data_IF_000903895338
#
_entry.id   IF_000903895338
#
_cell.length_a   1.000
_cell.length_b   1.000
_cell.length_c   1.000
_cell.angle_alpha   90.00
_cell.angle_beta   90.00
_cell.angle_gamma   90.00
#
_symmetry.space_group_name_H-M   'P 1'
#
loop_
_entity.id
_entity.type
_entity.pdbx_description
1 polymer ?
#
# COMPACT_ATOMS: atom_id res chain seq x y z
N UNK A 1 23.94 -16.22 -7.90
CA UNK A 1 22.36 -16.51 -7.18
C UNK A 1 21.07 -14.88 -8.04
N UNK A 2 20.28 -15.51 -8.49
CA UNK A 2 19.70 -14.77 -9.11
C UNK A 2 18.40 -15.04 -7.90
N UNK A 3 17.99 -13.27 -7.69
CA UNK A 3 16.59 -13.58 -6.86
C UNK A 3 15.70 -12.96 -7.36
N UNK A 4 14.31 -13.34 -7.16
CA UNK A 4 12.83 -12.95 -7.73
C UNK A 4 12.18 -12.46 -6.99
N UNK A 5 12.06 -10.87 -6.93
CA UNK A 5 10.96 -9.67 -6.53
C UNK A 5 10.03 -9.20 -6.90
N UNK A 6 8.96 -9.74 -6.70
CA UNK A 6 7.79 -9.70 -7.49
C UNK A 6 7.07 -8.69 -6.91
N UNK A 7 6.62 -7.60 -7.60
CA UNK A 7 5.76 -6.63 -7.07
C UNK A 7 3.74 -6.49 -6.85
N UNK A 8 3.76 -7.86 -7.25
CA UNK A 8 1.76 -7.98 -7.66
C UNK A 8 1.60 -9.19 -6.70
N UNK A 9 0.51 -9.11 -6.04
CA UNK A 9 -0.09 -10.02 -5.34
C UNK A 9 0.05 -11.42 -5.75
N UNK A 10 -0.28 -11.42 -7.59
CA UNK A 10 -0.72 -13.05 -8.16
C UNK A 10 0.85 -13.49 -8.42
N UNK A 11 2.03 -12.74 -8.82
CA UNK A 11 3.38 -12.60 -9.13
C UNK A 11 3.49 -13.43 -7.72
N UNK A 12 3.49 -12.94 -6.83
CA UNK A 12 3.90 -13.57 -5.41
C UNK A 12 3.14 -14.96 -4.88
N UNK A 13 1.99 -14.98 -5.54
CA UNK A 13 1.39 -16.62 -5.09
C UNK A 13 2.15 -17.43 -6.20
N UNK A 14 2.21 -17.19 -7.51
CA UNK A 14 2.67 -17.71 -8.08
C UNK A 14 4.27 -18.46 -7.71
N UNK A 15 5.19 -17.54 -7.17
CA UNK A 15 6.33 -17.80 -6.97
C UNK A 15 6.12 -18.54 -5.64
N UNK A 16 5.61 -18.30 -4.55
CA UNK A 16 5.45 -19.57 -3.52
C UNK A 16 4.81 -20.87 -3.75
N UNK A 17 3.81 -20.97 -4.66
CA UNK A 17 3.46 -22.19 -5.06
C UNK A 17 4.46 -22.84 -6.06
N UNK A 18 5.23 -21.99 -6.48
CA UNK A 18 6.73 -22.37 -7.56
C UNK A 18 8.03 -22.67 -6.81
N UNK A 19 8.15 -22.41 -5.51
CA UNK A 19 8.73 -22.25 -4.64
C UNK A 19 10.36 -23.32 -5.09
N UNK A 20 10.16 -24.46 -4.50
CA UNK A 20 11.05 -25.41 -4.51
C UNK A 20 11.32 -25.87 -5.86
N UNK A 21 10.79 -25.27 -7.21
CA UNK A 21 10.64 -25.99 -8.66
C UNK A 21 12.01 -24.66 -8.71
N UNK A 22 11.89 -23.52 -8.45
CA UNK A 22 12.59 -21.99 -8.56
C UNK A 22 13.57 -22.33 -8.09
N UNK A 23 13.47 -22.58 -6.22
CA UNK A 23 15.08 -22.53 -5.56
C UNK A 23 15.79 -23.76 -6.12
N UNK A 24 15.17 -25.21 -7.10
CA UNK A 24 15.97 -25.90 -7.66
C UNK A 24 16.60 -25.50 -8.87
N UNK A 25 16.07 -24.09 -9.43
CA UNK A 25 17.17 -23.15 -10.85
C UNK A 25 17.83 -22.63 -10.25
N UNK A 26 18.50 -22.50 -8.94
CA UNK A 26 18.90 -21.23 -8.29
C UNK A 26 18.82 -20.22 -7.90
N UNK A 27 17.63 -19.70 -8.08
CA UNK A 27 16.77 -18.75 -7.79
C UNK A 27 16.46 -18.92 -6.23
N UNK A 28 16.72 -17.67 -5.81
CA UNK A 28 15.99 -17.08 -4.07
C UNK A 28 14.68 -16.28 -4.25
N UNK A 29 13.75 -16.47 -3.75
CA UNK A 29 12.48 -16.04 -3.27
C UNK A 29 12.62 -15.22 -1.93
N UNK A 30 12.84 -13.92 -1.55
CA UNK A 30 13.03 -13.11 -0.57
C UNK A 30 11.65 -13.19 0.46
N UNK A 31 10.51 -13.83 -0.08
CA UNK A 31 9.37 -13.95 0.80
C UNK A 31 9.13 -14.73 1.47
N UNK A 32 8.49 -14.65 2.69
CA UNK A 32 8.14 -15.65 4.25
C UNK A 32 7.28 -16.98 3.64
N UNK A 33 7.41 -18.10 3.92
CA UNK A 33 6.23 -19.21 4.17
C UNK A 33 4.99 -18.92 3.31
N UNK A 34 4.67 -19.52 2.81
CA UNK A 34 3.34 -19.24 1.97
C UNK A 34 1.78 -19.04 2.71
N UNK A 35 2.27 -19.98 3.90
CA UNK A 35 1.08 -20.00 5.07
C UNK A 35 0.97 -18.64 5.62
N UNK A 36 2.14 -18.04 6.14
CA UNK A 36 2.18 -16.99 6.62
C UNK A 36 1.73 -15.39 5.82
N UNK A 37 2.29 -15.47 4.62
CA UNK A 37 2.15 -14.63 3.54
C UNK A 37 0.79 -14.68 3.54
N UNK A 38 -0.12 -15.59 3.03
CA UNK A 38 -1.60 -15.45 3.24
C UNK A 38 -2.32 -15.04 4.23
N UNK A 39 -2.07 -15.32 5.22
CA UNK A 39 -2.39 -14.95 7.02
C UNK A 39 -2.30 -13.56 7.04
N UNK A 40 -1.34 -13.04 6.22
CA UNK A 40 -0.90 -11.29 6.43
C UNK A 40 -1.25 -10.67 4.92
N UNK A 41 -1.16 -11.28 4.02
CA UNK A 41 -1.78 -10.51 2.78
C UNK A 41 -3.32 -10.62 2.56
N UNK A 42 -4.55 -11.42 3.55
CA UNK A 42 -5.69 -11.73 3.12
C UNK A 42 -5.89 -10.53 3.97
N UNK A 43 -7.36 -9.63 4.13
CA UNK A 43 -7.60 -8.71 4.99
C UNK A 43 -8.15 -9.32 6.11
N UNK A 44 -9.30 -10.11 5.49
CA UNK A 44 -9.77 -11.01 6.55
C UNK A 44 -8.64 -11.07 8.19
N UNK A 45 -7.68 -12.44 7.72
CA UNK A 45 -6.92 -13.04 8.49
C UNK A 45 -6.08 -11.94 9.16
N UNK A 46 -5.39 -11.24 8.36
CA UNK A 46 -4.43 -9.94 9.02
C UNK A 46 -5.38 -8.75 9.61
N UNK A 47 -6.70 -8.75 9.88
CA UNK A 47 -7.48 -8.13 10.60
C UNK A 47 -7.17 -9.01 12.13
N UNK A 48 -8.00 -10.13 12.27
CA UNK A 48 -7.79 -11.02 12.78
C UNK A 48 -6.80 -11.09 13.75
N UNK A 49 -5.48 -11.60 12.86
CA UNK A 49 -4.59 -11.69 13.24
C UNK A 49 -3.83 -10.53 14.34
N UNK A 50 -4.20 -8.94 13.87
CA UNK A 50 -3.54 -7.62 14.75
C UNK A 50 -4.82 -7.73 15.82
N UNK A 51 -6.07 -7.84 15.74
CA UNK A 51 -6.91 -8.00 16.43
C UNK A 51 -6.51 -8.57 18.12
N UNK A 52 -6.37 -10.17 17.47
CA UNK A 52 -5.75 -10.90 18.28
C UNK A 52 -4.52 -10.71 19.27
N UNK A 53 -3.64 -9.62 18.68
CA UNK A 53 -2.19 -9.01 19.35
C UNK A 53 -2.23 -7.84 20.30
N UNK A 54 -4.05 -7.41 19.91
CA UNK A 54 -3.95 -6.30 20.95
C UNK A 54 -4.16 -4.59 20.16
N UNK A 55 -4.38 -4.94 18.58
CA UNK A 55 -4.23 -3.55 17.72
C UNK A 55 -5.89 -3.85 17.43
N UNK A 56 -6.51 -1.84 17.50
CA UNK A 56 -7.31 -1.72 16.82
C UNK A 56 -7.25 -1.68 15.27
N UNK A 57 -8.51 -2.45 14.92
CA UNK A 57 -9.26 -3.18 14.02
C UNK A 57 -10.49 -2.37 13.49
N UNK A 58 -10.79 -2.47 12.50
CA UNK A 58 -12.33 -1.48 11.77
C UNK A 58 -13.39 -2.85 12.43
N UNK A 59 -14.43 -2.47 12.68
CA UNK A 59 -15.76 -3.69 13.38
C UNK A 59 -16.18 -3.97 12.43
N UNK A 60 -16.27 -5.11 12.40
CA UNK A 60 -16.85 -5.59 11.14
C UNK A 60 -18.53 -5.92 11.96
N UNK A 61 -19.60 -5.73 10.60
CA UNK A 61 -21.23 -4.97 10.39
C UNK A 61 -21.23 -5.76 10.23
N UNK A 62 -22.50 -6.34 11.16
CA UNK A 62 -23.54 -7.24 10.39
C UNK A 62 -24.71 -6.68 9.35
N UNK A 63 -24.51 -7.81 8.41
CA UNK A 63 -25.35 -7.24 6.93
C UNK A 63 -26.75 -6.92 7.08
N UNK A 64 -27.04 -7.04 8.32
CA UNK A 64 -28.67 -6.56 9.00
C UNK A 64 -28.44 -5.32 9.49
N UNK A 65 -27.53 -4.84 10.19
CA UNK A 65 -27.46 -3.08 10.69
C UNK A 65 -26.65 -2.34 10.05
N UNK A 66 -26.25 -2.34 8.88
CA UNK A 66 -25.92 -1.86 8.03
C UNK A 66 -26.51 0.18 8.04
N UNK A 67 -25.40 0.76 8.61
CA UNK A 67 -25.88 2.28 8.43
C UNK A 67 -24.42 3.07 8.06
N UNK A 68 -24.15 3.85 7.26
CA UNK A 68 -23.39 4.35 6.63
C UNK A 68 -22.68 5.54 8.18
N UNK A 69 -21.65 6.21 7.81
CA UNK A 69 -20.87 5.56 6.78
C UNK A 69 -20.03 3.97 7.24
N UNK A 70 -19.95 2.97 6.10
CA UNK A 70 -19.08 2.16 6.17
C UNK A 70 -18.31 1.54 5.21
N UNK A 71 -17.64 0.39 4.80
CA UNK A 71 -16.83 -0.15 4.19
C UNK A 71 -17.31 -1.74 3.85
N UNK A 72 -17.43 -1.36 2.51
CA UNK A 72 -17.52 -3.00 2.22
C UNK A 72 -16.34 -3.47 1.55
N UNK A 73 -15.72 -4.96 1.71
CA UNK A 73 -14.39 -5.11 1.87
C UNK A 73 -14.70 -6.59 1.06
N UNK A 74 -13.89 -6.91 0.04
CA UNK A 74 -14.38 -8.25 -1.03
C UNK A 74 -13.62 -9.18 0.10
N UNK A 75 -14.47 -10.00 0.10
CA UNK A 75 -13.80 -11.47 0.48
C UNK A 75 -12.61 -12.27 0.32
N UNK A 76 -12.97 -11.80 -1.79
CA UNK A 76 -11.56 -12.57 -2.52
C UNK A 76 -11.49 -11.18 -3.03
N UNK A 77 -10.20 -11.04 -3.71
CA UNK A 77 -9.75 -9.95 -4.55
C UNK A 77 -10.14 -10.29 -5.58
N UNK A 78 -10.28 -11.14 -6.28
CA UNK A 78 -11.00 -12.56 -7.16
C UNK A 78 -12.17 -12.61 -7.27
N UNK A 79 -13.33 -12.34 -8.46
CA UNK A 79 -14.86 -13.23 -8.41
C UNK A 79 -14.78 -14.41 -9.42
N UNK A 80 -15.71 -15.17 -8.84
CA UNK A 80 -15.91 -16.45 -10.04
C UNK A 80 -15.42 -16.04 -10.95
N UNK A 81 -15.50 -15.10 -11.57
CA UNK A 81 -15.74 -14.92 -13.06
C UNK A 81 -14.34 -13.76 -13.81
N UNK A 82 -13.48 -14.02 -12.70
CA UNK A 82 -11.95 -13.44 -12.76
C UNK A 82 -12.05 -12.33 -12.57
N UNK A 83 -12.83 -11.48 -12.20
CA UNK A 83 -13.22 -10.00 -12.16
C UNK A 83 -12.43 -9.23 -11.27
N UNK A 84 -11.71 -8.32 -10.17
CA UNK A 84 -11.32 -8.30 -9.72
C UNK A 84 -12.00 -7.36 -9.00
N UNK A 85 -12.33 -7.58 -7.59
CA UNK A 85 -13.17 -6.72 -7.25
C UNK A 85 -12.16 -6.02 -5.87
N UNK A 86 -13.30 -4.86 -5.47
CA UNK A 86 -12.20 -3.68 -4.84
C UNK A 86 -13.41 -2.99 -3.57
N UNK A 87 -12.59 -2.70 -2.62
CA UNK A 87 -13.34 -1.96 -1.56
C UNK A 87 -14.28 -0.77 -2.19
N UNK A 88 -15.69 -0.97 -1.58
CA UNK A 88 -16.64 0.00 -1.49
C UNK A 88 -16.58 1.50 -0.54
N UNK A 89 -16.37 2.30 -0.50
CA UNK A 89 -17.04 3.17 0.45
C UNK A 89 -17.84 3.34 0.34
N UNK A 90 -19.04 3.23 1.44
CA UNK A 90 -20.43 3.51 1.63
C UNK A 90 -20.78 4.47 2.44
N UNK A 91 -20.81 5.80 1.87
CA UNK A 91 -20.99 7.46 3.13
C UNK A 91 -22.04 7.24 3.41
N UNK A 92 -23.25 7.29 2.38
CA UNK A 92 -24.49 7.99 2.70
C UNK A 92 -25.36 6.72 2.08
N UNK A 93 -26.85 6.50 2.30
CA UNK A 93 -28.10 5.57 2.31
C UNK A 93 -28.27 5.45 0.85
N UNK A 94 -27.46 6.17 -0.31
CA UNK A 94 -27.92 5.93 -1.47
C UNK A 94 -26.84 5.45 -2.37
N UNK A 95 -25.73 5.07 -1.53
CA UNK A 95 -24.51 4.70 -1.86
C UNK A 95 -24.78 3.23 -1.49
N UNK A 96 -25.33 2.67 -0.09
CA UNK A 96 -25.74 1.38 0.56
C UNK A 96 -26.75 1.38 -0.73
N UNK A 97 -27.95 1.95 -0.72
CA UNK A 97 -28.55 1.37 -1.71
C UNK A 97 -28.33 0.89 -3.25
N UNK A 98 -27.43 1.37 -3.78
CA UNK A 98 -26.92 1.24 -4.87
C UNK A 98 -25.73 -0.27 -4.94
N UNK A 99 -25.39 -0.22 -3.89
CA UNK A 99 -24.54 -1.26 -3.43
C UNK A 99 -24.89 -2.80 -4.17
N UNK A 100 -26.09 -3.64 -3.35
CA UNK A 100 -26.36 -4.55 -4.15
C UNK A 100 -26.92 -4.62 -5.59
N UNK A 101 -27.03 -3.72 -6.57
CA UNK A 101 -27.46 -3.38 -7.96
C UNK A 101 -26.19 -3.62 -8.45
N UNK A 102 -24.95 -3.55 -8.17
CA UNK A 102 -23.77 -4.05 -8.97
C UNK A 102 -22.64 -4.66 -8.24
N UNK A 103 -23.30 -5.25 -7.14
CA UNK A 103 -22.46 -6.17 -6.62
C UNK A 103 -23.09 -7.19 -5.41
N UNK A 104 -22.85 -8.61 -5.41
CA UNK A 104 -23.03 -9.65 -4.87
C UNK A 104 -22.74 -9.26 -3.35
N UNK A 105 -23.89 -9.18 -2.18
CA UNK A 105 -23.35 -8.62 -1.02
C UNK A 105 -22.80 -9.52 -0.53
N UNK A 106 -23.00 -11.08 -0.83
CA UNK A 106 -22.30 -12.07 -0.21
C UNK A 106 -20.48 -12.44 -0.41
N UNK A 107 -20.34 -11.66 -1.23
CA UNK A 107 -18.76 -11.48 -2.03
C UNK A 107 -17.95 -10.88 -0.91
N UNK A 108 -18.76 -9.94 0.06
CA UNK A 108 -18.41 -9.16 0.50
C UNK A 108 -18.46 -8.80 2.40
N UNK A 109 -17.64 -8.50 3.33
CA UNK A 109 -18.05 -7.99 4.22
C UNK A 109 -17.57 -6.87 4.73
N UNK A 110 -18.42 -6.03 5.69
CA UNK A 110 -18.89 -4.74 5.95
C UNK A 110 -17.83 -4.57 7.40
N UNK A 111 -16.96 -3.20 7.25
CA UNK A 111 -16.48 -2.67 8.72
C UNK A 111 -17.07 -1.29 8.47
N UNK A 112 -16.71 -0.82 9.85
CA UNK A 112 -16.93 0.97 10.11
C UNK A 112 -16.08 1.49 9.76
N UNK A 113 -16.47 2.47 8.59
CA UNK A 113 -15.25 3.48 8.13
C UNK A 113 -14.94 4.17 9.17
N UNK A 114 -13.88 4.07 9.14
CA UNK A 114 -12.44 4.68 10.37
C UNK A 114 -12.25 6.22 9.60
N UNK A 115 -11.81 6.97 10.88
CA UNK A 115 -11.56 8.44 10.04
C UNK A 115 -10.43 9.02 10.93
N UNK A 116 -9.49 9.10 10.39
CA UNK A 116 -8.49 9.73 10.62
C UNK A 116 -7.38 10.15 9.34
N UNK A 117 -6.13 10.24 10.05
CA UNK A 117 -5.06 10.67 8.90
C UNK A 117 -4.30 8.97 8.88
N UNK A 118 -4.43 8.99 6.99
CA UNK A 118 -3.61 7.70 6.64
C UNK A 118 -2.76 7.48 6.65
N UNK A 119 -1.65 6.81 7.10
CA UNK A 119 -0.40 6.51 6.94
C UNK A 119 0.04 5.16 6.81
N UNK A 120 1.23 5.52 5.64
CA UNK A 120 1.65 4.18 5.79
C UNK A 120 3.02 3.74 6.24
N UNK A 121 3.23 2.50 7.11
CA UNK A 121 4.36 2.44 7.68
C UNK A 121 5.16 1.22 6.78
N UNK A 122 6.56 1.85 6.43
CA UNK A 122 7.03 0.71 5.51
C UNK A 122 8.43 0.32 5.97
N UNK A 123 8.70 -1.08 5.80
CA UNK A 123 9.51 -1.21 6.46
C UNK A 123 10.73 -2.28 5.61
N UNK A 124 11.61 -2.90 6.49
CA UNK A 124 12.54 -4.13 6.17
C UNK A 124 12.67 -4.45 7.73
N UNK A 125 12.44 -6.26 7.52
CA UNK A 125 13.27 -7.05 8.78
C UNK A 125 13.54 -7.66 8.26
N UNK A 126 15.46 -7.72 8.73
CA UNK A 126 16.07 -8.61 8.40
C UNK A 126 16.11 -9.95 8.11
N UNK A 127 16.38 -11.28 7.65
CA UNK A 127 15.54 -12.29 8.16
C UNK A 127 17.23 -13.14 9.22
N UNK A 128 18.44 -12.44 8.69
CA UNK A 128 19.47 -13.31 9.67
C UNK A 128 19.44 -12.18 10.85
N UNK A 129 19.44 -11.06 10.93
CA UNK A 129 19.74 -10.15 11.45
C UNK A 129 18.78 -9.84 12.93
N UNK A 130 17.69 -10.26 12.37
CA UNK A 130 16.12 -9.19 12.83
C UNK A 130 16.28 -7.78 12.92
N UNK A 131 17.32 -7.05 12.41
CA UNK A 131 17.56 -5.99 12.24
C UNK A 131 16.39 -5.29 11.35
N UNK A 132 15.99 -3.77 11.43
CA UNK A 132 14.78 -3.16 11.44
C UNK A 132 14.96 -2.08 10.88
N UNK A 133 14.88 -1.88 9.03
CA UNK A 133 14.86 -0.37 8.74
C UNK A 133 13.43 -0.02 8.51
N UNK A 134 12.72 1.33 9.18
CA UNK A 134 11.61 1.33 8.96
C UNK A 134 11.32 2.54 8.64
N UNK A 135 10.16 3.57 7.48
CA UNK A 135 10.03 4.80 7.91
C UNK A 135 8.39 4.87 7.36
N UNK A 136 8.10 6.36 7.13
CA UNK A 136 6.30 6.41 7.15
C UNK A 136 6.33 7.48 6.50
N UNK A 137 5.28 7.79 6.02
CA UNK A 137 4.56 8.60 4.78
C UNK A 137 2.76 8.79 5.41
N UNK A 138 2.41 10.08 5.39
CA UNK A 138 1.09 10.35 5.31
C UNK A 138 0.86 10.70 4.16
N UNK A 139 -0.66 9.85 3.63
CA UNK A 139 -1.78 9.95 2.48
C UNK A 139 -2.64 11.18 2.53
N UNK A 140 -2.19 12.27 1.25
CA UNK A 140 -2.91 13.15 1.10
C UNK A 140 -3.94 13.24 0.21
N UNK A 141 -3.17 12.75 -0.92
CA UNK A 141 -4.49 12.04 -2.02
C UNK A 141 -4.59 10.87 -2.71
N UNK A 142 -5.68 10.25 -2.89
CA UNK A 142 -5.55 9.39 -3.46
C UNK A 142 -6.81 8.35 -4.06
N UNK A 143 -6.77 7.76 -5.15
CA UNK A 143 -7.88 7.53 -6.32
C UNK A 143 -9.03 6.63 -5.30
N UNK A 144 -10.37 6.84 -5.78
CA UNK A 144 -11.15 5.94 -5.38
C UNK A 144 -11.06 4.64 -5.02
N UNK A 145 -11.73 4.03 -3.96
CA UNK A 145 -11.68 2.83 -3.75
C UNK A 145 -10.89 2.14 -3.27
N UNK A 146 -9.42 2.66 -2.26
CA UNK A 146 -8.89 2.35 -2.00
C UNK A 146 -7.60 1.98 -2.67
N UNK A 147 -7.85 2.72 -4.07
CA UNK A 147 -6.06 2.52 -5.31
C UNK A 147 -5.28 2.93 -5.17
N UNK A 148 -4.69 3.31 -6.13
CA UNK A 148 -2.73 4.31 -5.81
C UNK A 148 -3.21 5.67 -4.58
N UNK A 149 -1.91 5.70 -4.13
CA UNK A 149 -1.90 6.99 -3.67
C UNK A 149 -1.62 7.92 -4.70
N UNK A 150 -1.73 8.97 -4.89
CA UNK A 150 -1.47 10.08 -5.92
C UNK A 150 -0.55 11.65 -5.43
N UNK A 151 -0.55 11.48 -3.74
CA UNK A 151 0.12 12.77 -3.51
C UNK A 151 0.19 12.57 -2.12
N UNK A 152 1.62 11.97 -1.21
CA UNK A 152 1.90 11.77 0.11
C UNK A 152 2.99 13.03 0.26
N UNK A 153 2.90 12.50 2.13
CA UNK A 153 4.47 13.51 2.48
C UNK A 153 5.00 12.94 3.30
N UNK A 154 6.21 12.95 3.78
CA UNK A 154 7.16 12.18 4.95
C UNK A 154 6.30 12.35 6.23
N UNK A 155 6.20 11.70 7.45
CA UNK A 155 5.85 11.46 8.73
C UNK A 155 6.41 11.18 9.77
N UNK A 156 6.37 11.45 11.00
CA UNK A 156 7.04 10.28 11.85
C UNK A 156 5.79 8.79 12.45
N UNK A 157 5.66 8.74 11.44
CA UNK A 157 4.38 7.25 12.43
C UNK A 157 6.11 6.87 12.58
N UNK A 158 6.24 6.16 12.23
CA UNK A 158 8.01 5.02 12.28
C UNK A 158 8.63 5.02 13.22
N UNK A 159 8.24 6.00 14.56
CA UNK A 159 8.90 7.06 15.35
C UNK A 159 7.94 6.32 16.67
N UNK A 160 6.79 6.11 16.43
CA UNK A 160 6.33 5.85 17.45
C UNK A 160 6.03 4.37 17.90
N UNK A 161 5.21 4.57 19.35
CA UNK A 161 4.91 3.45 20.09
C UNK A 161 3.99 2.23 19.40
N UNK A 162 3.15 2.91 18.75
CA UNK A 162 2.09 1.87 17.60
C UNK A 162 3.15 1.40 16.76
N UNK A 163 3.32 1.91 15.80
CA UNK A 163 4.79 1.38 14.79
C UNK A 163 5.53 0.35 15.51
N UNK A 164 6.41 0.23 16.26
CA UNK A 164 7.45 -0.15 17.34
C UNK A 164 6.72 -1.59 17.57
N UNK A 165 5.39 -1.91 18.10
CA UNK A 165 4.82 -2.68 18.28
C UNK A 165 4.05 -3.66 17.04
N UNK A 166 3.65 -2.85 16.09
CA UNK A 166 3.29 -3.35 14.67
C UNK A 166 4.45 -4.15 14.23
N UNK A 167 5.64 -3.86 13.99
CA UNK A 167 7.20 -4.39 13.97
C UNK A 167 7.40 -5.86 14.83
N UNK A 168 7.02 -5.53 16.34
CA UNK A 168 7.40 -6.26 16.81
C UNK A 168 6.70 -7.25 17.26
N UNK A 169 4.69 -7.41 16.49
CA UNK A 169 3.93 -8.42 16.57
C UNK A 169 4.44 -9.39 15.34
N UNK A 170 4.80 -8.48 14.02
CA UNK A 170 5.39 -9.40 13.09
C UNK A 170 6.54 -9.98 13.00
N UNK A 171 7.63 -9.64 13.68
CA UNK A 171 8.78 -10.62 14.37
C UNK A 171 8.58 -11.66 14.65
N UNK A 172 7.41 -11.43 16.16
CA UNK A 172 7.48 -12.41 16.66
C UNK A 172 6.83 -13.53 16.28
N UNK A 173 5.71 -13.12 14.97
CA UNK A 173 5.10 -14.09 14.21
C UNK A 173 6.30 -14.54 12.97
N UNK A 174 7.20 -14.64 13.28
CA UNK A 174 8.54 -14.91 11.96
C UNK A 174 8.27 -14.49 10.64
N UNK A 175 7.74 -13.35 11.07
CA UNK A 175 8.08 -12.23 9.47
C UNK A 175 8.88 -11.56 9.22
N UNK A 176 10.00 -11.48 7.92
CA UNK A 176 11.03 -10.90 7.11
C UNK A 176 11.15 -10.47 5.91
N UNK A 177 11.52 -9.70 5.73
CA UNK A 177 11.22 -9.32 4.22
C UNK A 177 10.70 -7.52 4.00
N UNK A 178 10.35 -7.19 3.29
CA UNK A 178 9.67 -5.90 2.79
C UNK A 178 8.56 -5.78 2.97
N UNK A 179 7.34 -4.94 3.87
CA UNK A 179 6.34 -4.74 3.74
C UNK A 179 5.66 -3.24 4.46
N UNK A 180 4.60 -2.87 4.15
CA UNK A 180 4.15 -1.85 4.21
C UNK A 180 2.49 -2.33 4.90
N UNK A 181 2.46 -1.54 6.32
CA UNK A 181 1.24 -1.48 7.02
C UNK A 181 0.67 -0.09 6.90
N UNK A 182 -1.10 -0.43 6.63
CA UNK A 182 -1.53 0.77 6.60
C UNK A 182 -2.23 1.18 7.70
N UNK A 183 -2.38 2.18 8.12
CA UNK A 183 -2.52 2.71 9.60
C UNK A 183 -3.14 4.47 9.38
N UNK A 184 -4.80 4.36 10.09
CA UNK A 184 -5.24 5.53 10.37
C UNK A 184 -4.99 6.03 11.70
N UNK A 185 -4.98 7.10 11.73
CA UNK A 185 -4.54 7.38 13.29
C UNK A 185 -5.56 8.67 13.23
N UNK A 186 -5.93 8.71 14.88
CA UNK A 186 -6.65 9.75 15.04
C UNK A 186 -6.28 10.10 17.01
N UNK A 187 -6.07 11.30 17.24
CA UNK A 187 -5.91 11.21 18.60
C UNK A 187 -4.76 10.62 19.50
N UNK A 188 -3.62 9.53 18.74
CA UNK A 188 -3.15 8.99 19.51
C UNK A 188 -3.89 7.79 19.29
N UNK A 189 -4.77 7.03 18.99
CA UNK A 189 -5.30 5.70 18.06
C UNK A 189 -5.05 5.89 16.83
N UNK A 190 -3.97 4.47 16.74
CA UNK A 190 -3.61 3.58 15.68
C UNK A 190 -4.21 2.39 15.48
N UNK A 191 -5.15 2.57 14.03
CA UNK A 191 -6.07 1.53 13.67
C UNK A 191 -5.19 0.83 12.58
N UNK A 192 -5.29 0.01 12.69
CA UNK A 192 -4.51 -1.18 11.54
C UNK A 192 -6.06 -1.27 10.24
N UNK A 193 -5.60 -1.04 9.29
CA UNK A 193 -6.80 -0.91 7.84
C UNK A 193 -6.03 -2.34 7.16
N UNK A 194 -5.06 -2.35 7.11
CA UNK A 194 -4.04 -3.44 5.81
C UNK A 194 -2.61 -3.63 5.79
N UNK A 195 -2.38 -4.68 5.84
CA UNK A 195 -0.95 -5.42 5.14
C UNK A 195 -0.38 -5.77 3.94
N UNK A 196 0.69 -4.93 3.24
CA UNK A 196 1.29 -5.83 1.94
C UNK A 196 2.57 -5.85 2.16
N UNK A 197 2.57 -7.42 2.13
CA UNK A 197 4.10 -8.06 2.74
C UNK A 197 4.84 -7.85 1.30
N UNK A 198 5.20 -7.15 0.78
CA UNK A 198 5.58 -6.95 -1.06
C UNK A 198 6.01 -5.60 -0.74
N UNK A 199 6.70 -4.92 -2.21
CA UNK A 199 6.54 -3.73 -2.35
C UNK A 199 5.65 -3.19 -2.95
N UNK A 200 5.32 -2.03 -2.26
CA UNK A 200 3.79 -0.78 -2.57
C UNK A 200 4.52 0.30 -3.70
N UNK A 201 3.46 0.62 -3.97
CA UNK A 201 3.35 1.61 -5.35
C UNK A 201 4.46 3.10 -5.03
N UNK A 202 4.33 3.74 -3.74
CA UNK A 202 4.94 4.92 -3.38
C UNK A 202 6.64 4.53 -2.92
N UNK A 203 6.90 3.62 -2.97
CA UNK A 203 8.55 2.86 -2.69
C UNK A 203 8.93 3.56 -3.49
N UNK A 204 9.24 4.28 -4.54
CA UNK A 204 10.16 5.64 -5.11
C UNK A 204 10.38 6.89 -4.13
N UNK A 205 9.31 7.34 -3.17
CA UNK A 205 9.22 8.24 -2.29
C UNK A 205 10.47 7.81 -0.96
N UNK A 206 10.39 5.92 -0.63
CA UNK A 206 11.32 6.16 0.27
C UNK A 206 12.64 5.90 -0.26
N UNK A 207 13.06 6.30 -1.42
CA UNK A 207 14.47 6.18 -1.89
C UNK A 207 14.24 7.68 -1.93
N UNK A 208 13.59 8.82 -2.43
CA UNK A 208 13.74 10.23 -2.39
C UNK A 208 14.08 10.65 -1.41
N UNK A 209 13.35 10.07 0.02
CA UNK A 209 13.70 10.39 1.17
C UNK A 209 15.01 9.77 1.75
N UNK A 210 15.70 9.18 1.52
CA UNK A 210 16.85 8.89 1.24
C UNK A 210 16.95 7.67 2.61
N UNK A 211 15.85 7.17 2.99
CA UNK A 211 15.42 5.78 3.21
C UNK A 211 16.37 4.35 3.09
N UNK A 212 16.89 3.94 4.36
CA UNK A 212 17.32 2.35 3.84
C UNK A 212 16.94 1.38 3.92
N UNK A 213 15.56 1.33 3.42
CA UNK A 213 14.91 -0.23 3.43
C UNK A 213 15.34 -0.91 1.93
N UNK A 214 15.69 -0.23 1.03
CA UNK A 214 15.86 -1.11 -0.15
C UNK A 214 16.96 -1.71 0.00
N UNK A 215 17.97 -0.41 0.15
CA UNK A 215 19.50 -0.78 0.05
C UNK A 215 19.64 -2.01 1.35
N UNK A 216 19.42 -1.83 2.92
CA UNK A 216 19.36 -2.70 3.61
C UNK A 216 18.76 -4.14 2.71
N UNK A 217 17.86 -4.58 2.30
CA UNK A 217 17.07 -5.45 1.86
C UNK A 217 18.29 -6.18 0.60
N UNK A 218 18.83 -5.71 -0.55
CA UNK A 218 19.57 -5.22 -1.28
C UNK A 218 20.45 -6.09 -0.83
N UNK A 219 21.02 -5.64 0.13
CA UNK A 219 22.52 -5.90 0.78
C UNK A 219 22.64 -7.38 1.42
N UNK A 220 21.32 -7.73 2.38
CA UNK A 220 21.38 -8.89 2.65
C UNK A 220 20.70 -10.21 1.93
N UNK A 221 20.05 -9.56 0.93
CA UNK A 221 19.71 -10.62 -0.15
C UNK A 221 20.30 -10.98 -0.70
N UNK A 222 21.69 -9.58 -1.19
CA UNK A 222 22.68 -10.37 -2.56
C UNK A 222 24.06 -10.58 -1.59
N UNK A 223 24.05 -10.43 -0.23
CA UNK A 223 25.54 -10.34 0.21
C UNK A 223 25.40 -10.97 1.96
N UNK A 224 24.03 -11.29 2.33
CA UNK A 224 24.39 -11.43 3.59
C UNK A 224 23.85 -10.59 4.25
N UNK A 225 24.52 -9.61 4.26
CA UNK A 225 25.07 -8.32 5.04
C UNK A 225 23.72 -6.89 4.74
N UNK A 226 22.75 -6.59 5.34
CA UNK A 226 21.92 -5.50 5.47
C UNK A 226 22.87 -3.93 5.37
N UNK A 227 23.72 -4.09 5.43
CA UNK A 227 24.98 -3.34 5.57
C UNK A 227 25.76 -2.36 4.39
N UNK A 228 25.40 -3.89 3.70
CA UNK A 228 26.57 -3.73 2.20
C UNK A 228 26.46 -2.54 1.39
N UNK A 229 25.27 -1.89 0.92
CA UNK A 229 24.98 -1.15 0.07
C UNK A 229 24.27 0.64 0.80
N UNK A 230 24.23 0.54 1.91
CA UNK A 230 23.77 1.86 3.05
C UNK A 230 24.40 2.94 2.26
N UNK A 231 25.58 3.70 1.75
CA UNK A 231 26.21 4.21 1.23
C UNK A 231 25.77 4.44 -0.07
N UNK A 232 24.94 3.75 -0.95
CA UNK A 232 24.41 3.87 -2.32
C UNK A 232 23.01 4.66 -2.07
N UNK A 233 23.34 5.42 -1.40
CA UNK A 233 22.05 6.31 -1.11
C UNK A 233 21.77 7.26 -2.39
N UNK A 234 20.51 7.75 -2.82
CA UNK A 234 20.34 8.84 -4.01
C UNK A 234 20.62 9.95 -3.55
N UNK A 235 21.07 10.63 -4.50
CA UNK A 235 21.14 12.39 -3.68
C UNK A 235 20.38 13.46 -3.14
N UNK A 236 19.71 13.26 -4.03
CA UNK A 236 17.95 14.41 -3.83
C UNK A 236 16.94 14.14 -3.18
N UNK A 237 16.73 14.77 -2.44
CA UNK A 237 15.47 14.66 -1.70
C UNK A 237 14.59 15.11 -2.10
N UNK A 238 13.45 14.81 -2.34
CA UNK A 238 12.41 15.34 -2.57
C UNK A 238 11.34 15.33 -1.36
N UNK A 239 10.42 16.37 -1.35
CA UNK A 239 9.56 16.79 -0.17
C UNK A 239 8.30 16.29 -0.38
N UNK A 240 7.75 15.39 -1.24
CA UNK A 240 6.60 14.75 -1.65
C UNK A 240 6.61 14.16 -2.70
N UNK A 241 5.83 13.19 -2.62
CA UNK A 241 5.63 11.87 -3.18
C UNK A 241 4.11 12.44 -4.37
N UNK A 242 4.56 12.34 -5.66
CA UNK A 242 3.17 12.51 -6.71
C UNK A 242 3.19 11.83 -7.88
N UNK A 243 1.85 11.78 -8.00
CA UNK A 243 1.74 10.66 -9.18
C UNK A 243 0.67 11.67 -9.77
N UNK A 244 1.25 12.26 -11.50
CA UNK A 244 0.03 13.24 -11.40
C UNK A 244 -0.38 12.72 -13.02
N UNK A 245 0.28 11.57 -13.47
CA UNK A 245 -0.27 10.36 -14.46
C UNK A 245 -1.93 9.73 -13.73
N UNK A 246 -1.70 9.29 -12.75
CA UNK A 246 -2.98 8.54 -11.93
C UNK A 246 -4.22 9.80 -11.53
N UNK A 247 -3.56 10.95 -11.19
CA UNK A 247 -4.40 12.13 -10.96
C UNK A 247 -5.45 12.59 -12.35
N UNK A 248 -4.53 12.85 -13.03
CA UNK A 248 -5.18 13.24 -14.51
C UNK A 248 -6.21 11.84 -14.50
N UNK A 249 -5.86 11.18 -14.64
CA UNK A 249 -6.85 9.42 -15.30
C UNK A 249 -8.12 9.69 -13.95
N UNK A 250 -7.93 10.11 -12.88
CA UNK A 250 -9.05 9.38 -11.67
C UNK A 250 -10.01 11.13 -12.52
N UNK A 251 -9.63 12.08 -12.54
CA UNK A 251 -10.42 13.05 -12.45
C UNK A 251 -11.29 13.40 -14.34
N UNK A 252 -10.39 12.70 -15.31
CA UNK A 252 -11.16 12.66 -16.19
C UNK A 252 -11.87 11.22 -16.63
N UNK A 253 -11.79 9.84 -15.95
CA UNK A 253 -12.38 8.66 -15.63
C UNK A 253 -13.67 9.03 -15.02
N UNK A 254 -13.33 9.66 -13.62
CA UNK A 254 -14.42 9.54 -12.88
C UNK A 254 -14.78 10.57 -11.63
N UNK A 255 -13.95 11.61 -11.85
CA UNK A 255 -14.01 12.86 -11.77
C UNK A 255 -13.98 12.92 -9.88
N UNK A 256 -13.30 11.60 -9.65
CA UNK A 256 -13.69 10.97 -8.10
C UNK A 256 -12.61 10.56 -6.86
N UNK A 257 -12.31 11.53 -6.41
CA UNK A 257 -10.97 11.40 -5.77
C UNK A 257 -11.45 10.99 -4.45
N UNK A 258 -10.22 10.68 -3.36
CA UNK A 258 -10.17 10.76 -1.92
C UNK A 258 -9.30 11.94 -1.75
N UNK A 259 -10.03 12.97 -1.23
CA UNK A 259 -8.91 13.90 -0.41
C UNK A 259 -9.31 13.86 1.19
N UNK A 260 -8.08 13.97 1.69
CA UNK A 260 -7.88 13.70 2.87
C UNK A 260 -7.65 15.18 3.86
N UNK A 261 -7.70 16.65 2.98
CA UNK A 261 -7.64 17.74 3.21
C UNK A 261 -8.50 18.23 2.56
N UNK A 262 -8.44 19.32 2.80
CA UNK A 262 -9.37 20.72 1.93
C UNK A 262 -8.49 21.01 0.85
N UNK A 263 -9.67 20.10 -0.46
CA UNK A 263 -8.73 20.82 -2.03
C UNK A 263 -8.35 21.56 -2.49
N UNK A 264 -8.72 22.66 -2.49
CA UNK A 264 -7.85 23.77 -2.52
C UNK A 264 -6.22 23.96 -2.38
N UNK A 265 -6.18 24.27 -0.77
CA UNK A 265 -4.93 23.70 -0.24
C UNK A 265 -3.77 22.69 -0.97
N UNK A 266 -4.81 21.54 -0.84
CA UNK A 266 -3.85 20.53 -1.72
C UNK A 266 -3.51 20.55 -3.26
N UNK A 267 -4.77 21.22 -3.68
CA UNK A 267 -4.39 21.68 -5.44
C UNK A 267 -3.05 22.68 -5.48
N UNK A 268 -3.25 23.87 -4.23
CA UNK A 268 -1.77 24.39 -4.73
C UNK A 268 -0.39 23.97 -4.19
N UNK A 269 -0.62 23.42 -2.71
CA UNK A 269 0.51 22.24 -2.64
C UNK A 269 1.22 20.81 -4.06
N UNK A 270 -0.16 20.71 -4.80
CA UNK A 270 0.32 19.82 -6.17
C UNK A 270 0.82 21.10 -7.11
N UNK A 271 0.45 21.83 -7.56
CA UNK A 271 0.59 22.43 -8.53
C UNK A 271 2.72 23.19 -8.47
N UNK A 272 2.63 23.53 -6.78
CA UNK A 272 3.92 23.93 -6.37
C UNK A 272 5.03 22.73 -6.34
N UNK A 273 4.59 21.75 -6.28
CA UNK A 273 5.12 19.83 -5.95
C UNK A 273 5.52 19.32 -7.43
N UNK A 274 5.38 20.01 -8.53
CA UNK A 274 4.82 19.07 -10.29
C UNK A 274 6.24 18.44 -10.05
N UNK A 275 7.17 19.11 -9.64
CA UNK A 275 8.93 18.30 -9.88
C UNK A 275 9.34 17.19 -9.12
N UNK A 276 8.37 16.80 -7.92
CA UNK A 276 8.19 15.80 -7.14
C UNK A 276 7.27 14.22 -7.59
N UNK A 277 6.67 14.83 -8.90
CA UNK A 277 6.23 13.27 -9.82
C UNK A 277 7.35 12.14 -10.12
N UNK A 278 6.91 11.08 -9.62
CA UNK A 278 7.55 10.02 -9.81
C UNK A 278 7.96 9.70 -10.89
N UNK A 279 7.44 10.08 -12.05
CA UNK A 279 7.85 9.63 -13.35
C UNK A 279 8.57 11.06 -14.23
N UNK A 280 8.82 11.97 -13.65
CA UNK A 280 9.61 12.82 -13.90
C UNK A 280 10.68 13.01 -13.25
N UNK A 281 11.99 12.54 -14.25
CA UNK A 281 13.00 12.13 -13.96
C UNK A 281 13.94 12.01 -15.44
N UNK A 282 15.37 12.24 -15.25
CA UNK A 282 15.58 11.64 -16.72
C UNK A 282 15.57 10.27 -16.69
N UNK A 283 15.62 9.21 -16.58
CA UNK A 283 16.06 8.09 -16.63
C UNK A 283 14.01 7.62 -16.99
N UNK A 284 13.21 8.52 -15.98
CA UNK A 284 11.67 7.97 -16.45
C UNK A 284 10.83 8.79 -16.83
N UNK A 285 11.27 9.56 -18.12
CA UNK A 285 10.70 11.19 -18.49
C UNK A 285 9.94 10.94 -19.55
N UNK A 286 10.45 9.40 -20.52
CA UNK A 286 9.24 9.00 -21.75
C UNK A 286 8.30 8.28 -20.78
N UNK A 287 8.18 7.70 -19.90
CA UNK A 287 6.81 7.12 -19.57
C UNK A 287 6.22 8.28 -18.94
N UNK A 288 6.48 9.37 -18.32
CA UNK A 288 5.74 10.06 -18.08
C UNK A 288 5.36 11.04 -19.02
N UNK A 289 6.07 11.24 -20.24
CA UNK A 289 5.17 11.88 -21.54
C UNK A 289 4.23 11.06 -21.88
N UNK A 290 4.31 9.66 -21.98
CA UNK A 290 3.39 9.16 -22.60
C UNK A 290 2.10 9.06 -21.66
N UNK A 291 2.25 8.87 -20.53
CA UNK A 291 1.04 8.86 -19.75
C UNK A 291 0.06 10.13 -19.49
N UNK A 292 0.81 11.31 -19.69
CA UNK A 292 0.84 12.91 -19.47
C UNK A 292 -0.75 13.15 -21.58
N UNK A 293 0.48 12.55 -22.30
CA UNK A 293 -0.41 12.45 -23.68
C UNK A 293 -1.52 11.38 -24.16
N UNK A 294 -1.16 10.30 -22.84
CA UNK A 294 -2.25 9.15 -23.02
C UNK A 294 -4.08 9.98 -22.38
N UNK A 295 -3.51 10.34 -21.42
CA UNK A 295 -4.52 11.15 -20.55
C UNK A 295 -5.01 12.12 -21.18
N UNK A 296 -4.39 12.88 -21.99
CA UNK A 296 -4.87 14.65 -23.25
C UNK A 296 -5.78 13.21 -24.06
N UNK A 297 -5.86 12.87 -24.59
CA UNK A 297 -5.81 12.23 -26.10
C UNK A 297 -7.37 12.06 -25.19
N UNK A 298 -7.37 10.91 -23.89
CA UNK A 298 -8.72 10.43 -23.68
C UNK A 298 -9.91 11.66 -23.42
N UNK A 299 -9.21 12.88 -23.21
CA UNK A 299 -10.06 13.78 -23.50
C UNK A 299 -10.53 14.50 -24.67
N UNK A 300 -10.33 13.73 -26.18
CA UNK A 300 -10.31 14.29 -27.34
C UNK A 300 -11.13 13.44 -27.49
N UNK A 301 -11.71 12.33 -26.48
CA UNK A 301 -12.31 11.62 -27.46
C UNK A 301 -13.96 11.13 -26.93
N UNK A 302 -13.82 11.58 -26.19
CA UNK A 302 -15.30 11.75 -25.18
C UNK A 302 -16.04 13.32 -25.42
#
# INVERSE_FOLDING_TARGET
MLVILPSTEYLNLFLLENRDQIQRLGCEIPLVRKELYLKLSEKRSATDLFEAEGFRVPKEIESTRLTPPIVAKPKSNRSTNGVSNYPHLLLNGQELEKFPLSNRANDYFFQEYVVGESHYLMFYICKNTNEVYKWSQRNLLQQQSGKSILFAEPSFFHESAGAAAFISALSRKGFHGIGMIEVIRRDGDDVFIEFNPRIWGPIQFCLDQRQEILQAFIGETLTGTPHAYLDCLPSSKKNYYLWLGGLLESLLSSGRLSWKQNRWKLLSKIVRNIGCDVYFRSDTIHCFRVEIMSNIKLRWWK
#
